data_IF_467780644510
#
_entry.id   IF_467780644510
#
_cell.length_a   1.000
_cell.length_b   1.000
_cell.length_c   1.000
_cell.angle_alpha   90.00
_cell.angle_beta   90.00
_cell.angle_gamma   90.00
#
_symmetry.space_group_name_H-M   'P 1'
#
loop_
_entity.id
_entity.type
_entity.pdbx_description
1 polymer ?
#
# COMPACT_ATOMS: atom_id res chain seq x y z
N UNK A 1 4.52 34.79 122.34
CA UNK A 1 3.68 34.07 122.45
C UNK A 1 4.18 34.02 120.79
N UNK A 2 3.28 35.13 119.67
CA UNK A 2 2.79 35.21 118.76
C UNK A 2 4.29 34.36 117.70
N UNK A 3 5.59 35.05 118.26
CA UNK A 3 6.71 35.14 117.24
C UNK A 3 7.40 33.47 117.14
N UNK A 4 6.67 32.97 118.61
CA UNK A 4 6.99 31.28 118.26
C UNK A 4 6.17 30.56 117.49
N UNK A 5 4.65 30.48 117.25
CA UNK A 5 3.77 30.57 116.33
C UNK A 5 4.43 30.25 114.67
N UNK A 6 4.44 32.01 114.41
CA UNK A 6 4.47 32.24 112.90
C UNK A 6 5.81 31.39 112.96
N UNK A 7 6.94 31.18 113.80
CA UNK A 7 8.39 30.29 112.79
C UNK A 7 7.55 28.49 112.62
N UNK A 8 6.62 28.64 113.73
CA UNK A 8 6.75 26.84 113.79
C UNK A 8 5.79 26.41 112.41
N UNK A 9 4.80 27.44 112.11
CA UNK A 9 3.66 27.41 110.87
C UNK A 9 4.60 27.46 109.60
N UNK A 10 5.20 28.75 109.72
CA UNK A 10 6.11 29.03 108.12
C UNK A 10 7.71 28.54 107.82
N UNK A 11 7.99 26.82 108.61
CA UNK A 11 9.13 26.15 108.51
C UNK A 11 10.05 26.24 107.31
N UNK A 12 8.75 25.51 106.39
CA UNK A 12 9.12 25.87 104.71
C UNK A 12 9.16 26.92 103.99
N UNK A 13 8.75 27.90 104.33
CA UNK A 13 8.53 28.99 103.64
C UNK A 13 8.96 30.43 103.91
N UNK A 14 10.63 30.05 103.69
CA UNK A 14 11.58 31.37 104.14
C UNK A 14 11.13 32.89 104.28
N UNK A 15 10.71 32.80 102.55
CA UNK A 15 10.18 34.62 102.44
C UNK A 15 9.31 34.93 103.35
N UNK A 16 7.86 34.54 103.45
CA UNK A 16 6.91 34.30 104.02
C UNK A 16 6.77 34.51 105.24
N UNK A 17 7.84 34.18 105.73
CA UNK A 17 8.26 34.20 107.33
C UNK A 17 8.87 35.34 107.61
N UNK A 18 9.65 35.69 106.30
CA UNK A 18 10.60 37.11 107.16
C UNK A 18 9.49 37.94 106.92
N UNK A 19 8.54 38.15 106.26
CA UNK A 19 7.94 39.45 106.05
C UNK A 19 6.76 39.27 107.54
N UNK A 20 6.51 38.16 107.90
CA UNK A 20 5.49 38.10 108.67
C UNK A 20 6.19 38.13 110.40
N UNK A 21 7.46 38.54 110.55
CA UNK A 21 8.47 38.17 112.01
C UNK A 21 7.84 39.64 112.80
N UNK A 22 7.74 40.36 112.24
CA UNK A 22 7.06 42.12 113.17
C UNK A 22 5.45 41.90 113.20
N UNK A 23 4.62 40.76 113.14
CA UNK A 23 3.12 40.89 112.89
C UNK A 23 2.40 40.37 114.30
N UNK A 24 1.41 40.34 114.96
CA UNK A 24 0.42 39.73 115.79
C UNK A 24 0.20 38.52 114.69
N UNK A 25 -0.24 37.39 115.80
CA UNK A 25 -0.78 36.11 115.13
C UNK A 25 -2.13 36.78 114.12
N UNK A 26 -2.86 37.15 114.74
CA UNK A 26 -4.15 37.33 113.51
C UNK A 26 -3.65 38.22 112.64
N UNK A 27 -3.08 39.23 112.25
CA UNK A 27 -2.74 39.92 111.63
C UNK A 27 -1.56 39.05 110.70
N UNK A 28 -0.98 38.30 110.90
CA UNK A 28 -0.51 36.98 110.08
C UNK A 28 -1.36 36.29 109.23
N UNK A 29 -2.34 36.03 110.32
CA UNK A 29 -3.34 35.02 109.31
C UNK A 29 -4.28 36.02 108.07
N UNK A 30 -4.41 37.28 108.60
CA UNK A 30 -5.01 38.37 107.66
C UNK A 30 -4.15 38.45 106.17
N UNK A 31 -3.19 38.33 106.28
CA UNK A 31 -2.27 38.88 105.60
C UNK A 31 -2.31 37.70 104.47
N UNK A 32 -2.07 36.44 105.10
CA UNK A 32 -2.02 34.62 104.53
C UNK A 32 -3.55 34.82 103.78
N UNK A 33 -4.71 34.99 104.65
CA UNK A 33 -5.69 34.69 103.78
C UNK A 33 -6.34 35.64 102.74
N UNK A 34 -5.48 37.06 102.56
CA UNK A 34 -5.27 38.10 101.51
C UNK A 34 -4.59 37.61 100.22
N UNK A 35 -3.28 37.07 100.85
CA UNK A 35 -2.81 36.60 99.66
C UNK A 35 -3.38 35.11 98.93
N UNK A 36 -4.14 34.18 99.77
CA UNK A 36 -5.09 33.31 99.01
C UNK A 36 -5.79 33.69 98.25
N UNK A 37 -6.89 34.61 98.99
CA UNK A 37 -8.10 34.86 97.80
C UNK A 37 -6.98 36.17 96.41
N UNK A 38 -5.99 36.59 96.80
CA UNK A 38 -5.59 36.93 95.23
C UNK A 38 -4.82 35.95 94.79
N UNK A 39 -3.93 35.24 95.24
CA UNK A 39 -3.95 33.99 94.35
C UNK A 39 -5.03 32.99 93.35
N UNK A 40 -5.75 33.01 94.26
CA UNK A 40 -7.45 32.43 94.06
C UNK A 40 -8.07 32.97 92.91
N UNK A 41 -8.23 34.74 93.33
CA UNK A 41 -8.52 35.15 91.83
C UNK A 41 -7.53 35.37 90.47
N UNK A 42 -5.92 35.07 90.96
CA UNK A 42 -5.56 35.16 89.71
C UNK A 42 -5.45 33.28 89.21
N UNK A 43 -5.88 32.79 89.84
CA UNK A 43 -6.30 31.47 89.58
C UNK A 43 -7.36 31.44 88.86
N UNK A 44 -8.35 32.16 88.98
CA UNK A 44 -9.91 32.29 88.47
C UNK A 44 -9.92 33.52 87.27
N UNK A 45 -9.00 33.79 87.35
CA UNK A 45 -8.66 34.63 86.10
C UNK A 45 -8.11 33.77 84.80
N UNK A 46 -6.94 33.43 85.39
CA UNK A 46 -6.74 32.11 84.70
C UNK A 46 -7.22 31.38 83.97
N UNK A 47 -7.99 30.15 84.52
CA UNK A 47 -9.11 29.69 84.52
C UNK A 47 -10.37 30.12 83.42
N UNK A 48 -10.93 31.42 83.91
CA UNK A 48 -11.81 31.79 82.63
C UNK A 48 -11.34 32.46 81.62
N UNK A 49 -9.99 32.74 81.36
CA UNK A 49 -8.75 33.17 79.88
C UNK A 49 -8.79 31.27 79.24
N UNK A 50 -8.32 30.29 79.98
CA UNK A 50 -8.00 29.10 79.50
C UNK A 50 -9.72 28.28 78.82
N UNK A 51 -10.68 28.56 79.70
CA UNK A 51 -12.03 28.55 79.40
C UNK A 51 -12.82 29.17 78.13
N UNK A 52 -11.88 30.29 78.00
CA UNK A 52 -12.41 31.37 76.76
C UNK A 52 -12.09 31.16 75.29
N UNK A 53 -10.30 30.71 75.93
CA UNK A 53 -9.25 29.88 74.19
C UNK A 53 -9.80 28.62 74.25
N UNK A 54 -10.35 27.84 75.47
CA UNK A 54 -10.94 26.33 74.62
C UNK A 54 -12.12 26.74 73.73
N UNK A 55 -13.04 27.62 74.27
CA UNK A 55 -14.18 27.84 73.35
C UNK A 55 -13.94 28.54 72.00
N UNK A 56 -12.98 29.37 71.61
CA UNK A 56 -12.59 30.29 70.80
C UNK A 56 -11.55 28.78 69.54
N UNK A 57 -11.00 27.98 70.68
CA UNK A 57 -10.43 26.88 69.84
C UNK A 57 -11.71 25.76 68.92
N UNK A 58 -12.98 25.95 69.82
CA UNK A 58 -14.15 24.86 69.24
C UNK A 58 -14.75 25.74 68.09
N UNK A 59 -14.68 27.20 68.31
CA UNK A 59 -15.53 27.67 67.25
C UNK A 59 -14.67 27.55 66.23
N UNK A 60 -13.24 27.54 65.86
CA UNK A 60 -12.97 27.64 64.70
C UNK A 60 -12.63 26.03 64.34
N UNK A 61 -12.82 24.92 65.34
CA UNK A 61 -12.65 24.02 64.64
C UNK A 61 -13.98 23.53 63.95
N UNK A 62 -15.37 24.58 65.04
CA UNK A 62 -16.78 24.00 64.02
C UNK A 62 -16.31 25.25 62.51
N UNK A 63 -16.05 26.08 62.60
CA UNK A 63 -15.34 27.03 61.37
C UNK A 63 -14.76 26.06 60.33
N UNK A 64 -14.07 25.26 60.78
CA UNK A 64 -13.01 24.62 59.67
C UNK A 64 -14.12 23.34 59.17
N UNK A 65 -14.83 22.77 60.11
CA UNK A 65 -15.22 21.14 60.15
C UNK A 65 -16.51 22.20 58.79
N UNK A 66 -17.47 22.87 58.86
CA UNK A 66 -18.40 23.77 57.81
C UNK A 66 -17.86 24.07 56.65
N UNK A 67 -16.60 24.71 56.63
CA UNK A 67 -15.50 25.01 55.40
C UNK A 67 -15.75 23.87 54.55
N UNK A 68 -14.76 22.19 55.17
CA UNK A 68 -14.92 21.22 54.53
C UNK A 68 -16.28 20.64 54.01
N UNK A 69 -17.37 20.59 55.15
CA UNK A 69 -18.17 20.15 54.26
C UNK A 69 -18.80 20.84 52.96
N UNK A 70 -18.78 22.23 53.16
CA UNK A 70 -19.03 22.82 51.68
C UNK A 70 -18.47 22.67 50.40
N UNK A 71 -16.79 22.31 50.81
CA UNK A 71 -15.85 21.72 49.58
C UNK A 71 -16.33 20.71 49.07
N UNK A 72 -16.27 19.61 49.94
CA UNK A 72 -16.83 18.17 49.69
C UNK A 72 -18.03 17.82 48.87
N UNK A 73 -19.27 18.92 49.27
CA UNK A 73 -20.45 18.88 48.52
C UNK A 73 -20.30 19.44 47.08
N UNK A 74 -19.46 20.60 46.95
CA UNK A 74 -18.93 21.55 45.63
C UNK A 74 -18.57 20.41 44.39
N UNK A 75 -17.41 19.24 45.33
CA UNK A 75 -16.76 18.27 44.81
C UNK A 75 -17.83 17.35 44.08
N UNK A 76 -18.79 16.73 44.62
CA UNK A 76 -19.36 15.29 44.53
C UNK A 76 -20.17 15.41 43.66
N UNK A 77 -20.69 16.45 43.41
CA UNK A 77 -22.69 15.97 42.61
C UNK A 77 -22.78 17.95 41.82
N UNK A 78 -21.66 18.55 41.33
CA UNK A 78 -22.07 19.34 40.67
C UNK A 78 -22.65 19.20 39.24
N UNK A 79 -24.09 19.51 38.91
CA UNK A 79 -24.83 19.39 38.17
C UNK A 79 -24.04 19.50 36.78
N UNK A 80 -23.08 20.21 36.89
CA UNK A 80 -21.47 20.69 35.67
C UNK A 80 -21.04 19.48 35.27
N UNK A 81 -20.85 18.55 36.46
CA UNK A 81 -19.59 18.01 36.01
C UNK A 81 -20.50 16.40 35.79
N UNK A 82 -21.95 16.10 35.90
CA UNK A 82 -22.78 15.40 35.60
C UNK A 82 -22.76 15.53 34.29
N UNK A 83 -22.98 17.01 33.53
CA UNK A 83 -23.55 17.56 32.08
C UNK A 83 -22.09 16.83 31.40
N UNK A 84 -20.68 17.42 31.63
CA UNK A 84 -19.39 17.04 31.52
C UNK A 84 -19.26 15.64 30.93
N UNK A 85 -19.55 14.68 32.17
CA UNK A 85 -19.52 13.26 31.60
C UNK A 85 -20.19 12.71 30.72
N UNK A 86 -21.63 13.89 30.70
CA UNK A 86 -21.99 12.94 29.09
C UNK A 86 -21.97 13.75 27.81
N UNK A 87 -21.40 14.68 28.26
CA UNK A 87 -21.09 15.48 26.80
C UNK A 87 -19.57 14.45 26.34
N UNK A 88 -18.79 14.32 27.55
CA UNK A 88 -17.45 13.20 27.02
C UNK A 88 -17.74 11.57 26.18
N UNK A 89 -18.88 11.51 27.36
CA UNK A 89 -19.42 9.98 27.12
C UNK A 89 -20.67 10.33 25.41
N UNK A 90 -20.69 11.40 25.21
CA UNK A 90 -21.67 11.19 23.78
C UNK A 90 -20.65 11.91 22.64
N UNK A 91 -19.58 12.55 22.74
CA UNK A 91 -18.06 12.16 21.85
C UNK A 91 -17.46 11.32 21.90
N UNK A 92 -17.47 10.68 22.86
CA UNK A 92 -16.83 8.88 22.62
C UNK A 92 -17.79 8.25 21.46
N UNK A 93 -18.79 8.38 22.00
CA UNK A 93 -19.89 7.29 21.19
C UNK A 93 -20.30 8.23 19.35
N UNK A 94 -19.82 9.48 19.21
CA UNK A 94 -19.64 10.02 18.00
C UNK A 94 -18.41 9.82 17.55
N UNK A 95 -17.04 9.84 18.20
CA UNK A 95 -16.44 9.41 17.70
C UNK A 95 -16.23 8.01 17.13
N UNK A 96 -16.37 6.84 17.89
CA UNK A 96 -16.74 5.51 17.72
C UNK A 96 -17.66 5.62 16.54
N UNK A 97 -19.04 5.89 16.25
CA UNK A 97 -19.75 6.00 15.28
C UNK A 97 -19.01 6.54 13.87
N UNK A 98 -17.92 7.74 13.84
CA UNK A 98 -17.69 7.87 12.79
C UNK A 98 -16.02 6.99 12.43
N UNK A 99 -15.48 6.26 13.16
CA UNK A 99 -14.22 5.51 13.16
C UNK A 99 -15.29 4.26 12.51
N UNK A 100 -15.95 3.44 12.86
CA UNK A 100 -17.08 2.61 12.32
C UNK A 100 -17.60 2.91 11.12
N UNK A 101 -18.06 4.12 10.77
CA UNK A 101 -18.08 4.61 9.55
C UNK A 101 -17.15 4.77 8.37
N UNK A 102 -16.20 5.24 8.87
CA UNK A 102 -15.20 5.05 8.17
C UNK A 102 -14.55 3.98 7.57
N UNK A 103 -14.29 2.66 8.66
CA UNK A 103 -13.97 1.79 8.53
C UNK A 103 -15.12 0.61 7.47
N UNK A 104 -16.03 0.98 7.63
CA UNK A 104 -16.94 0.57 6.99
C UNK A 104 -17.31 1.29 5.41
N UNK A 105 -17.28 2.75 5.11
CA UNK A 105 -16.36 2.66 3.98
C UNK A 105 -15.43 2.79 2.96
N UNK A 106 -14.14 2.63 3.80
CA UNK A 106 -13.07 1.77 3.42
C UNK A 106 -13.76 0.12 3.18
N UNK A 107 -14.06 -0.36 3.66
CA UNK A 107 -14.30 -1.92 3.21
C UNK A 107 -15.20 -1.80 1.95
N UNK A 108 -16.41 -0.67 1.70
CA UNK A 108 -17.10 -1.19 0.40
C UNK A 108 -15.84 -0.13 -0.25
N UNK A 109 -15.49 0.66 -0.38
CA UNK A 109 -14.13 1.04 -1.24
C UNK A 109 -13.34 0.06 -1.60
N UNK A 110 -12.82 -0.97 -0.59
CA UNK A 110 -12.27 -2.36 -1.24
C UNK A 110 -13.23 -2.92 -2.13
N UNK A 111 -14.22 -2.81 -1.80
CA UNK A 111 -15.41 -4.17 -2.21
C UNK A 111 -15.41 -3.46 -3.93
N UNK A 112 -15.97 -2.38 -4.33
CA UNK A 112 -15.67 -1.75 -5.61
C UNK A 112 -14.79 -1.68 -6.25
N UNK A 113 -13.14 -1.56 -5.36
CA UNK A 113 -11.58 -1.73 -6.32
C UNK A 113 -11.72 -3.53 -6.83
N UNK A 114 -12.32 -4.36 -5.88
CA UNK A 114 -12.11 -5.72 -6.27
C UNK A 114 -13.17 -6.06 -7.98
N UNK A 115 -14.49 -5.28 -7.41
CA UNK A 115 -15.73 -5.47 -8.01
C UNK A 115 -15.14 -5.02 -9.77
N UNK A 116 -14.64 -3.94 -9.69
CA UNK A 116 -13.97 -3.27 -10.91
C UNK A 116 -12.70 -3.95 -11.76
N UNK A 117 -11.79 -4.68 -10.89
CA UNK A 117 -10.86 -5.77 -10.94
C UNK A 117 -11.28 -6.75 -11.91
N UNK A 118 -12.59 -7.55 -11.18
CA UNK A 118 -13.52 -8.24 -11.86
C UNK A 118 -14.08 -7.62 -13.46
N UNK A 119 -14.96 -6.59 -13.10
CA UNK A 119 -15.39 -6.45 -14.46
C UNK A 119 -14.34 -6.27 -15.85
N UNK A 120 -12.67 -5.81 -15.16
CA UNK A 120 -11.92 -5.56 -16.54
C UNK A 120 -11.78 -6.80 -16.84
N UNK A 121 -12.05 -8.36 -16.52
CA UNK A 121 -11.88 -9.71 -16.69
C UNK A 121 -12.79 -10.25 -17.75
N UNK A 122 -14.03 -9.52 -17.30
CA UNK A 122 -15.27 -10.30 -18.16
C UNK A 122 -14.99 -9.90 -19.50
N UNK A 123 -14.67 -8.98 -20.40
CA UNK A 123 -14.59 -9.04 -21.39
C UNK A 123 -13.73 -10.06 -22.19
N UNK A 124 -12.25 -10.22 -21.81
CA UNK A 124 -11.42 -11.02 -22.18
C UNK A 124 -11.89 -12.55 -22.16
N UNK A 125 -13.18 -12.73 -20.88
CA UNK A 125 -13.78 -14.39 -21.15
C UNK A 125 -15.20 -14.43 -21.90
N UNK A 126 -15.53 -13.45 -22.31
CA UNK A 126 -16.38 -12.95 -22.95
C UNK A 126 -15.49 -13.27 -24.84
N UNK A 127 -14.85 -12.91 -24.61
CA UNK A 127 -14.12 -13.13 -26.51
C UNK A 127 -13.85 -14.26 -26.08
N UNK A 128 -13.38 -15.00 -25.34
CA UNK A 128 -12.77 -16.47 -25.21
C UNK A 128 -14.53 -17.32 -25.88
N UNK A 129 -14.94 -17.09 -24.96
CA UNK A 129 -16.79 -18.24 -25.22
C UNK A 129 -17.06 -17.54 -26.41
N UNK A 130 -16.89 -16.34 -27.11
CA UNK A 130 -17.19 -15.92 -28.56
C UNK A 130 -16.65 -16.72 -29.51
N UNK A 131 -15.39 -17.16 -29.07
CA UNK A 131 -14.66 -17.19 -30.09
C UNK A 131 -14.70 -19.32 -30.32
N UNK A 132 -14.84 -19.80 -29.17
CA UNK A 132 -15.07 -20.98 -28.84
C UNK A 132 -16.40 -21.22 -29.06
N UNK A 133 -17.59 -20.50 -28.97
CA UNK A 133 -18.84 -20.37 -29.90
C UNK A 133 -18.89 -20.39 -31.18
N UNK A 134 -18.04 -19.30 -32.04
CA UNK A 134 -17.43 -19.18 -33.49
C UNK A 134 -16.89 -20.87 -34.13
N UNK A 135 -15.90 -21.18 -33.62
CA UNK A 135 -15.19 -22.39 -33.49
C UNK A 135 -16.40 -23.44 -33.82
N UNK A 136 -17.44 -24.07 -32.76
CA UNK A 136 -18.56 -24.66 -32.96
C UNK A 136 -19.60 -24.71 -33.76
N UNK A 137 -19.86 -23.65 -34.08
CA UNK A 137 -20.45 -22.71 -35.05
C UNK A 137 -19.99 -23.05 -36.37
N UNK A 138 -18.59 -23.14 -36.90
CA UNK A 138 -17.78 -23.58 -38.08
C UNK A 138 -18.06 -24.68 -38.08
N UNK A 139 -17.94 -25.49 -37.14
CA UNK A 139 -17.37 -27.13 -37.31
C UNK A 139 -19.19 -27.75 -37.40
N UNK A 140 -20.06 -27.14 -36.74
CA UNK A 140 -21.52 -27.56 -37.19
C UNK A 140 -21.96 -27.15 -38.74
N UNK A 141 -21.48 -26.85 -38.98
CA UNK A 141 -21.81 -25.92 -40.78
C UNK A 141 -20.84 -26.93 -41.29
N UNK A 142 -19.68 -27.01 -41.29
CA UNK A 142 -18.75 -28.52 -41.94
C UNK A 142 -19.54 -29.64 -41.88
N UNK A 143 -19.88 -30.06 -40.81
CA UNK A 143 -20.67 -31.15 -40.37
C UNK A 143 -22.22 -31.26 -41.04
N UNK A 144 -22.91 -30.13 -41.29
CA UNK A 144 -23.72 -30.13 -42.36
C UNK A 144 -23.88 -30.21 -43.45
N UNK A 145 -22.72 -29.70 -43.93
CA UNK A 145 -22.50 -29.78 -45.33
C UNK A 145 -22.37 -31.55 -45.76
N UNK A 146 -21.18 -32.03 -44.74
CA UNK A 146 -20.62 -33.54 -44.84
C UNK A 146 -22.13 -34.62 -44.78
N UNK A 147 -23.07 -34.21 -43.88
CA UNK A 147 -24.35 -34.46 -43.69
C UNK A 147 -24.91 -34.90 -45.15
N UNK A 148 -25.20 -33.19 -45.92
CA UNK A 148 -25.86 -33.66 -47.39
C UNK A 148 -25.22 -34.06 -48.60
N UNK A 149 -24.05 -34.14 -48.14
CA UNK A 149 -23.53 -34.85 -49.52
C UNK A 149 -23.35 -36.67 -48.90
N UNK A 150 -23.67 -37.01 -48.04
CA UNK A 150 -23.53 -38.17 -47.14
C UNK A 150 -25.00 -38.90 -47.84
N UNK A 151 -26.15 -37.74 -47.55
CA UNK A 151 -27.50 -38.26 -48.02
C UNK A 151 -27.39 -37.98 -49.54
N UNK A 152 -27.06 -36.86 -50.17
CA UNK A 152 -27.47 -36.91 -51.63
C UNK A 152 -25.94 -38.41 -52.37
N UNK A 153 -25.04 -38.92 -51.84
CA UNK A 153 -24.61 -39.77 -52.23
C UNK A 153 -25.38 -41.34 -51.72
N UNK A 154 -25.77 -41.01 -50.88
CA UNK A 154 -26.86 -42.70 -50.86
C UNK A 154 -28.29 -42.58 -51.43
N UNK A 155 -28.65 -41.56 -51.85
CA UNK A 155 -29.58 -40.77 -52.73
C UNK A 155 -29.13 -41.18 -54.50
N UNK A 156 -28.04 -41.22 -54.32
CA UNK A 156 -27.40 -41.23 -55.79
C UNK A 156 -27.05 -43.18 -55.93
N UNK A 157 -26.63 -43.53 -54.88
CA UNK A 157 -26.37 -44.72 -54.99
C UNK A 157 -27.28 -45.86 -55.07
N UNK A 158 -28.72 -45.28 -54.60
CA UNK A 158 -29.85 -45.86 -54.25
C UNK A 158 -30.32 -45.98 -55.86
N UNK A 159 -30.37 -44.67 -56.59
CA UNK A 159 -30.88 -44.79 -57.71
C UNK A 159 -30.07 -45.44 -58.96
N UNK A 160 -28.71 -45.63 -58.88
CA UNK A 160 -27.93 -46.22 -59.40
C UNK A 160 -28.53 -47.91 -59.39
N UNK A 161 -28.29 -48.36 -57.92
CA UNK A 161 -28.56 -49.74 -57.75
C UNK A 161 -29.86 -50.35 -58.30
N UNK A 162 -31.27 -49.04 -58.50
CA UNK A 162 -32.97 -49.20 -58.80
C UNK A 162 -32.28 -49.23 -60.58
N UNK A 163 -31.52 -48.68 -61.16
CA UNK A 163 -30.87 -48.46 -62.59
C UNK A 163 -30.73 -49.82 -62.76
N UNK A 164 -29.58 -50.06 -61.75
CA UNK A 164 -29.00 -51.67 -62.30
C UNK A 164 -29.61 -52.94 -62.15
N UNK A 165 -30.73 -52.51 -61.45
CA UNK A 165 -32.00 -54.01 -61.60
C UNK A 165 -32.67 -53.85 -62.27
N UNK A 166 -33.40 -52.66 -62.93
CA UNK A 166 -34.21 -52.87 -63.97
C UNK A 166 -33.37 -53.26 -64.95
N UNK A 167 -32.33 -53.33 -65.41
CA UNK A 167 -31.44 -53.21 -66.27
C UNK A 167 -31.27 -54.95 -66.63
N UNK A 168 -30.90 -55.94 -65.50
CA UNK A 168 -31.04 -57.06 -64.85
C UNK A 168 -32.39 -57.63 -65.72
N UNK A 169 -33.69 -57.00 -64.86
CA UNK A 169 -34.81 -57.33 -65.26
C UNK A 169 -35.21 -57.44 -66.44
N UNK A 170 -35.22 -56.58 -67.17
CA UNK A 170 -34.89 -55.89 -68.65
C UNK A 170 -34.10 -57.61 -69.50
N UNK A 171 -32.82 -57.47 -68.72
CA UNK A 171 -32.04 -58.14 -69.89
C UNK A 171 -32.40 -59.33 -69.54
N UNK A 172 -32.76 -60.38 -68.42
CA UNK A 172 -33.81 -61.30 -68.00
C UNK A 172 -34.95 -61.40 -69.02
N UNK A 173 -35.65 -60.67 -68.71
CA UNK A 173 -36.90 -60.71 -69.90
C UNK A 173 -36.70 -61.01 -71.30
N UNK A 174 -35.53 -60.41 -71.91
CA UNK A 174 -34.95 -60.30 -73.58
C UNK A 174 -34.28 -61.69 -73.55
N UNK A 175 -33.55 -62.30 -72.82
CA UNK A 175 -32.84 -63.64 -72.64
C UNK A 175 -34.20 -64.36 -72.83
N UNK A 176 -35.16 -64.47 -71.78
CA UNK A 176 -36.38 -65.64 -71.19
C UNK A 176 -36.90 -65.41 -73.00
N UNK A 177 -37.63 -63.89 -73.81
CA UNK A 177 -37.90 -64.19 -74.97
C UNK A 177 -37.36 -64.53 -76.31
N UNK A 178 -35.37 -64.73 -76.11
CA UNK A 178 -34.85 -64.90 -77.14
C UNK A 178 -35.01 -66.35 -76.96
N UNK A 179 -34.94 -67.09 -75.28
CA UNK A 179 -34.96 -68.44 -75.40
C UNK A 179 -36.18 -68.95 -75.76
N UNK A 180 -37.33 -68.23 -75.84
CA UNK A 180 -38.57 -69.05 -76.42
C UNK A 180 -38.53 -68.87 -77.96
N UNK A 181 -38.18 -67.91 -78.70
CA UNK A 181 -38.25 -67.76 -79.92
C UNK A 181 -36.90 -69.04 -80.10
N UNK A 182 -35.89 -68.90 -79.79
CA UNK A 182 -34.91 -69.89 -80.40
C UNK A 182 -35.42 -71.62 -80.34
N UNK A 183 -35.96 -71.97 -79.26
CA UNK A 183 -36.77 -73.12 -78.66
C UNK A 183 -38.22 -73.35 -79.67
N UNK A 184 -38.86 -72.20 -80.35
CA UNK A 184 -39.57 -72.30 -81.33
C UNK A 184 -38.94 -72.95 -82.65
N UNK A 185 -38.17 -72.09 -82.94
CA UNK A 185 -37.47 -72.20 -83.96
C UNK A 185 -36.42 -73.28 -84.06
N UNK A 186 -36.51 -74.25 -83.29
CA UNK A 186 -35.28 -75.65 -82.74
C UNK A 186 -36.65 -76.55 -83.21
N UNK A 187 -37.79 -76.59 -82.37
CA UNK A 187 -38.81 -77.16 -82.67
C UNK A 187 -39.59 -77.43 -84.03
N UNK A 188 -39.97 -76.10 -84.83
CA UNK A 188 -39.52 -76.12 -86.34
C UNK A 188 -38.43 -76.50 -87.28
N UNK A 189 -37.44 -76.32 -86.61
CA UNK A 189 -36.35 -77.11 -87.70
C UNK A 189 -36.34 -78.73 -87.03
N UNK A 190 -36.53 -79.34 -86.01
CA UNK A 190 -36.99 -80.62 -85.51
C UNK A 190 -38.02 -81.44 -86.05
N UNK A 191 -39.02 -80.79 -86.67
CA UNK A 191 -40.42 -80.66 -87.15
C UNK A 191 -39.35 -81.05 -88.60
N UNK A 192 -38.78 -79.98 -89.46
CA UNK A 192 -38.25 -80.26 -90.45
C UNK A 192 -37.03 -81.56 -90.55
N UNK A 193 -36.51 -81.58 -89.58
CA UNK A 193 -35.32 -82.72 -89.34
C UNK A 193 -36.09 -84.38 -89.11
N UNK A 194 -36.99 -84.25 -88.44
CA UNK A 194 -37.57 -85.43 -88.54
C UNK A 194 -38.68 -85.75 -89.97
N UNK A 195 -38.79 -84.64 -90.79
CA UNK A 195 -38.96 -85.00 -92.21
C UNK A 195 -38.10 -85.08 -93.17
N UNK A 196 -36.78 -84.96 -93.11
CA UNK A 196 -35.57 -84.83 -94.24
C UNK A 196 -34.64 -86.42 -93.56
N UNK A 197 -34.85 -86.89 -92.34
CA UNK A 197 -34.10 -87.66 -91.90
C UNK A 197 -34.57 -88.78 -92.64
N UNK A 198 -35.88 -88.86 -92.70
CA UNK A 198 -36.78 -90.25 -93.67
C UNK A 198 -36.07 -90.25 -94.77
N UNK A 199 -34.84 -89.34 -95.56
CA UNK A 199 -34.54 -89.39 -96.81
C UNK A 199 -32.90 -89.54 -96.83
N UNK A 200 -32.14 -88.96 -95.67
CA UNK A 200 -30.70 -89.07 -96.33
C UNK A 200 -29.20 -89.48 -95.68
N UNK A 201 -29.13 -90.47 -95.54
CA UNK A 201 -28.05 -90.92 -94.90
C UNK A 201 -26.89 -90.99 -96.09
N UNK A 202 -25.33 -90.69 -95.68
CA UNK A 202 -23.91 -90.59 -96.27
C UNK A 202 -24.05 -89.51 -97.11
N UNK A 203 -22.21 -89.47 -96.62
CA UNK A 203 -21.05 -89.32 -97.01
C UNK A 203 -19.87 -88.10 -96.73
N UNK A 204 -18.87 -88.62 -96.01
CA UNK A 204 -17.49 -88.89 -96.39
C UNK A 204 -16.43 -88.40 -97.52
N UNK A 205 -15.77 -87.99 -96.68
CA UNK A 205 -13.74 -88.42 -97.26
C UNK A 205 -13.71 -87.02 -98.11
N UNK A 206 -12.22 -86.32 -96.90
CA UNK A 206 -11.19 -86.50 -98.01
C UNK A 206 -10.77 -85.28 -99.16
N UNK A 207 -9.51 -84.65 -99.10
CA UNK A 207 -8.80 -84.23 -100.19
C UNK A 207 -7.12 -83.05 -99.47
N UNK A 208 -6.37 -84.01 -99.47
CA UNK A 208 -4.99 -83.50 -99.93
C UNK A 208 -4.66 -83.50 -101.00
N UNK A 209 -3.55 -82.50 -101.38
CA UNK A 209 -1.98 -82.16 -101.37
C UNK A 209 -1.52 -82.08 -102.38
N UNK A 210 -0.69 -81.16 -102.12
CA UNK A 210 0.58 -80.98 -102.72
C UNK A 210 0.72 -79.53 -103.79
N UNK A 211 1.44 -78.24 -103.15
CA UNK A 211 2.70 -77.68 -104.62
C UNK A 211 3.43 -77.50 -104.23
N UNK A 212 4.89 -78.34 -104.22
CA UNK A 212 6.03 -78.00 -103.73
C UNK A 212 6.77 -76.98 -104.75
N UNK A 213 7.17 -75.53 -104.75
CA UNK A 213 8.36 -74.82 -105.20
C UNK A 213 8.60 -73.43 -104.97
N UNK A 214 7.56 -72.92 -104.49
CA UNK A 214 7.48 -71.46 -103.83
C UNK A 214 7.97 -71.74 -102.25
N UNK A 215 8.36 -72.80 -101.61
CA UNK A 215 9.00 -73.05 -100.17
C UNK A 215 9.90 -72.79 -99.90
N UNK A 216 10.91 -72.78 -101.02
CA UNK A 216 12.37 -72.35 -100.64
C UNK A 216 12.94 -70.85 -100.38
N UNK A 217 12.40 -70.21 -101.30
CA UNK A 217 12.24 -68.70 -101.06
C UNK A 217 11.47 -67.71 -99.86
N UNK A 218 10.76 -69.02 -99.60
CA UNK A 218 9.59 -68.59 -98.43
C UNK A 218 10.21 -69.02 -97.41
N UNK A 219 11.00 -70.43 -97.21
CA UNK A 219 11.88 -70.93 -96.14
C UNK A 219 13.07 -70.25 -95.52
N UNK A 220 13.62 -69.06 -96.71
CA UNK A 220 14.43 -68.12 -96.62
C UNK A 220 14.04 -67.22 -95.79
N UNK A 221 13.35 -66.47 -96.16
CA UNK A 221 12.55 -65.18 -95.24
C UNK A 221 11.97 -65.73 -94.09
N UNK A 222 11.59 -67.07 -94.29
CA UNK A 222 10.72 -67.61 -92.55
C UNK A 222 12.56 -67.63 -91.70
N UNK A 223 13.54 -67.85 -92.24
CA UNK A 223 14.80 -68.00 -91.30
C UNK A 223 15.19 -66.40 -91.11
N UNK A 224 15.32 -65.46 -92.36
CA UNK A 224 15.50 -64.12 -91.43
C UNK A 224 13.92 -63.45 -90.48
N UNK A 225 12.90 -64.05 -90.52
CA UNK A 225 11.92 -63.34 -89.77
C UNK A 225 11.83 -64.65 -88.32
N UNK A 226 12.32 -65.53 -88.39
CA UNK A 226 12.66 -66.58 -87.05
C UNK A 226 13.35 -65.85 -86.75
N UNK A 227 15.08 -65.50 -87.00
CA UNK A 227 16.31 -64.51 -86.19
C UNK A 227 15.62 -63.07 -86.24
N UNK A 228 14.91 -62.33 -86.43
CA UNK A 228 14.15 -61.49 -85.75
C UNK A 228 13.45 -61.16 -84.86
N UNK A 229 12.29 -62.70 -85.13
CA UNK A 229 11.57 -62.92 -83.72
C UNK A 229 12.06 -63.62 -82.71
N UNK A 230 13.19 -63.92 -82.45
CA UNK A 230 14.34 -64.56 -81.23
C UNK A 230 14.63 -62.95 -81.03
N UNK A 231 15.08 -62.43 -81.96
CA UNK A 231 15.85 -61.00 -81.05
C UNK A 231 14.51 -60.14 -80.71
N UNK A 232 13.77 -60.14 -81.06
CA UNK A 232 12.61 -59.24 -80.31
C UNK A 232 11.99 -60.05 -78.75
N UNK A 233 11.84 -60.93 -79.14
CA UNK A 233 11.77 -62.44 -77.90
C UNK A 233 12.80 -61.74 -76.84
N UNK A 234 14.14 -61.72 -76.92
CA UNK A 234 15.21 -61.66 -76.12
C UNK A 234 14.73 -59.96 -75.56
N UNK A 235 14.73 -59.33 -76.89
CA UNK A 235 14.28 -57.89 -76.37
C UNK A 235 13.47 -57.89 -75.07
N UNK A 236 12.25 -58.21 -75.13
CA UNK A 236 10.89 -58.48 -74.45
C UNK A 236 11.16 -58.98 -72.79
N UNK A 237 11.49 -60.20 -73.16
CA UNK A 237 12.00 -60.32 -71.87
C UNK A 237 13.20 -59.75 -70.70
N UNK A 238 14.09 -58.95 -71.29
CA UNK A 238 14.76 -58.10 -70.87
C UNK A 238 13.79 -56.89 -70.20
N UNK A 239 13.10 -56.62 -71.00
CA UNK A 239 11.64 -55.45 -70.67
C UNK A 239 10.85 -56.14 -69.24
N UNK A 240 10.21 -57.30 -69.90
CA UNK A 240 9.80 -58.25 -68.86
C UNK A 240 10.69 -58.08 -67.38
N UNK A 241 11.80 -58.63 -67.14
CA UNK A 241 13.02 -58.49 -66.05
C UNK A 241 12.76 -56.91 -65.35
N UNK A 242 12.86 -55.98 -66.40
CA UNK A 242 13.81 -54.74 -66.17
C UNK A 242 12.04 -54.09 -65.46
N UNK A 243 11.14 -54.73 -65.68
CA UNK A 243 9.76 -54.23 -65.04
C UNK A 243 8.98 -54.94 -63.88
N UNK A 244 9.43 -56.17 -64.25
CA UNK A 244 8.83 -57.18 -63.31
C UNK A 244 7.67 -57.56 -63.26
N UNK A 245 7.37 -57.77 -64.19
CA UNK A 245 6.20 -58.17 -65.18
C UNK A 245 5.92 -59.81 -65.42
N UNK A 246 4.73 -60.66 -65.23
CA UNK A 246 4.58 -61.56 -65.97
C UNK A 246 3.90 -61.80 -67.54
N UNK A 247 3.61 -60.94 -68.09
CA UNK A 247 3.11 -60.69 -69.42
C UNK A 247 3.72 -59.41 -70.28
N UNK A 248 3.97 -60.02 -71.31
CA UNK A 248 4.24 -58.68 -71.94
C UNK A 248 2.97 -57.26 -72.22
N UNK A 249 1.87 -57.87 -72.40
CA UNK A 249 0.59 -56.87 -72.11
C UNK A 249 0.97 -55.97 -70.93
N UNK A 250 0.98 -56.42 -70.03
CA UNK A 250 1.24 -56.06 -68.76
C UNK A 250 2.06 -55.09 -68.45
N UNK A 251 3.51 -54.69 -69.53
CA UNK A 251 4.54 -53.98 -69.09
C UNK A 251 3.70 -52.46 -69.29
N UNK A 252 3.25 -52.36 -70.70
CA UNK A 252 2.26 -50.87 -70.67
C UNK A 252 1.81 -50.54 -70.11
N UNK A 253 0.74 -51.33 -68.91
CA UNK A 253 0.21 -50.59 -67.99
C UNK A 253 1.28 -50.20 -66.80
N UNK A 254 2.04 -50.89 -66.81
CA UNK A 254 2.83 -50.71 -65.29
C UNK A 254 3.57 -49.69 -65.35
N UNK A 255 3.87 -49.51 -66.98
CA UNK A 255 4.59 -48.06 -67.20
C UNK A 255 3.73 -47.25 -67.01
N UNK A 256 2.22 -46.77 -67.35
CA UNK A 256 1.10 -45.81 -67.60
C UNK A 256 1.28 -45.70 -66.23
N UNK A 257 1.38 -47.07 -65.04
CA UNK A 257 0.68 -46.83 -63.96
C UNK A 257 1.97 -46.01 -63.19
N UNK A 258 3.31 -46.32 -63.20
CA UNK A 258 4.51 -45.84 -62.88
C UNK A 258 4.46 -44.24 -63.42
N UNK A 259 4.30 -43.67 -64.50
CA UNK A 259 4.13 -42.62 -65.05
C UNK A 259 3.29 -41.66 -64.13
N UNK A 260 1.55 -41.93 -64.25
CA UNK A 260 0.64 -41.43 -63.78
C UNK A 260 0.67 -41.29 -61.67
N UNK A 261 1.80 -42.41 -60.99
CA UNK A 261 2.70 -42.00 -59.69
C UNK A 261 3.55 -41.45 -59.28
N UNK A 262 4.42 -41.15 -60.79
CA UNK A 262 5.54 -39.90 -60.97
C UNK A 262 4.87 -38.67 -61.10
N UNK A 263 3.67 -38.68 -61.40
CA UNK A 263 2.64 -37.14 -62.04
C UNK A 263 2.42 -36.81 -60.47
N UNK A 264 1.51 -37.37 -60.11
CA UNK A 264 1.37 -37.63 -58.26
C UNK A 264 2.46 -37.36 -57.56
N UNK A 265 3.28 -37.48 -57.74
CA UNK A 265 4.19 -37.29 -56.47
C UNK A 265 4.97 -36.27 -56.96
N UNK A 266 5.09 -35.61 -58.21
CA UNK A 266 5.73 -34.27 -58.53
C UNK A 266 4.54 -33.11 -58.39
N UNK A 267 2.86 -33.26 -58.31
CA UNK A 267 2.39 -32.51 -57.97
C UNK A 267 2.20 -31.95 -56.19
N UNK A 268 2.49 -33.47 -55.50
CA UNK A 268 2.48 -33.36 -54.17
C UNK A 268 3.97 -32.60 -53.79
N UNK A 269 4.96 -32.97 -54.33
CA UNK A 269 6.64 -32.17 -54.12
C UNK A 269 6.38 -30.88 -54.45
N UNK A 270 5.65 -30.24 -55.47
CA UNK A 270 5.42 -28.90 -55.97
C UNK A 270 3.92 -28.37 -54.95
N UNK A 271 3.11 -28.99 -54.39
CA UNK A 271 2.00 -28.58 -53.26
C UNK A 271 3.41 -28.47 -52.12
N UNK A 272 4.36 -29.30 -51.79
CA UNK A 272 4.71 -29.40 -50.53
C UNK A 272 5.75 -28.10 -50.69
N UNK A 273 6.60 -27.84 -51.32
CA UNK A 273 7.33 -26.66 -52.19
C UNK A 273 6.87 -25.39 -52.02
N UNK A 274 5.08 -25.31 -52.38
CA UNK A 274 4.67 -24.50 -51.90
C UNK A 274 4.22 -23.56 -50.51
N UNK A 275 3.79 -24.94 -50.19
CA UNK A 275 3.47 -24.50 -48.64
C UNK A 275 4.65 -24.62 -47.49
N UNK A 276 5.89 -24.88 -47.80
CA UNK A 276 6.93 -24.60 -47.54
C UNK A 276 7.15 -22.83 -47.76
N UNK A 277 7.13 -22.47 -49.06
CA UNK A 277 7.51 -21.01 -49.23
C UNK A 277 6.73 -20.35 -48.89
N UNK A 278 5.66 -20.39 -48.21
CA UNK A 278 4.24 -19.70 -47.58
C UNK A 278 4.88 -19.65 -46.07
N UNK A 279 4.81 -20.52 -45.56
CA UNK A 279 5.79 -20.66 -44.52
C UNK A 279 6.33 -20.24 -44.00
N UNK A 280 7.96 -19.92 -44.88
CA UNK A 280 9.15 -18.79 -44.85
C UNK A 280 8.45 -17.61 -45.20
N UNK A 281 8.07 -17.25 -45.82
CA UNK A 281 6.97 -15.08 -45.71
C UNK A 281 6.26 -15.23 -44.83
N UNK A 282 5.43 -16.18 -43.98
CA UNK A 282 4.96 -15.87 -42.63
C UNK A 282 6.01 -16.22 -41.53
N UNK A 283 7.06 -16.65 -41.54
CA UNK A 283 7.89 -16.38 -40.41
C UNK A 283 8.14 -14.98 -40.67
N UNK A 284 8.85 -14.68 -42.08
CA UNK A 284 9.89 -13.53 -41.93
C UNK A 284 8.98 -12.48 -42.05
N UNK A 285 7.47 -11.97 -42.15
CA UNK A 285 6.49 -11.30 -42.00
C UNK A 285 6.45 -11.26 -40.02
N UNK A 286 6.51 -12.46 -39.39
CA UNK A 286 6.11 -12.39 -37.89
C UNK A 286 7.56 -12.28 -37.60
N UNK A 287 8.35 -12.52 -37.80
CA UNK A 287 9.62 -11.60 -37.31
C UNK A 287 10.11 -9.78 -37.60
N UNK A 288 9.61 -9.54 -38.92
CA UNK A 288 10.03 -7.96 -39.12
C UNK A 288 8.60 -6.80 -37.77
N UNK A 289 7.23 -8.06 -37.94
CA UNK A 289 6.31 -7.26 -37.01
C UNK A 289 7.09 -7.66 -35.49
N UNK A 290 7.50 -8.54 -35.15
CA UNK A 290 8.47 -8.49 -33.97
C UNK A 290 9.32 -7.06 -33.49
N UNK A 291 10.04 -7.29 -34.53
CA UNK A 291 11.29 -6.43 -34.43
C UNK A 291 10.94 -4.55 -34.00
N UNK A 292 9.87 -4.14 -35.10
CA UNK A 292 8.95 -3.35 -35.24
C UNK A 292 8.51 -3.34 -33.35
N UNK A 293 7.91 -4.10 -33.09
CA UNK A 293 7.20 -4.34 -31.49
C UNK A 293 8.18 -4.03 -30.79
N UNK A 294 9.55 -4.67 -30.86
CA UNK A 294 10.29 -4.73 -29.87
C UNK A 294 10.77 -2.96 -29.51
N UNK A 295 11.00 -2.28 -30.99
CA UNK A 295 12.11 -0.77 -31.24
C UNK A 295 11.05 -0.25 -30.63
N UNK A 296 9.68 -0.59 -30.94
CA UNK A 296 8.78 0.58 -30.29
C UNK A 296 8.45 0.59 -29.08
N UNK A 297 8.06 -0.67 -28.34
CA UNK A 297 8.20 -1.43 -27.05
C UNK A 297 9.37 -0.35 -26.13
N UNK A 298 10.78 -0.91 -26.90
CA UNK A 298 12.01 0.03 -25.94
C UNK A 298 12.19 1.17 -25.62
N UNK A 299 11.60 1.93 -26.86
CA UNK A 299 11.36 3.46 -27.23
C UNK A 299 10.50 4.10 -26.02
N UNK A 300 9.25 3.60 -26.09
CA UNK A 300 7.91 3.74 -25.16
C UNK A 300 8.11 3.53 -23.96
N UNK A 301 8.89 2.52 -23.05
CA UNK A 301 10.04 2.62 -21.89
C UNK A 301 10.53 3.54 -21.45
N UNK A 302 11.63 3.74 -22.83
CA UNK A 302 13.13 4.95 -22.17
C UNK A 302 11.96 5.98 -22.08
N UNK A 303 10.73 6.80 -23.30
CA UNK A 303 10.38 7.84 -22.84
C UNK A 303 9.58 7.97 -21.59
N UNK A 304 9.32 6.91 -21.19
CA UNK A 304 8.66 6.40 -19.74
C UNK A 304 9.30 6.92 -18.71
N UNK A 305 10.20 6.12 -18.77
CA UNK A 305 11.71 6.22 -17.65
C UNK A 305 12.22 7.65 -17.71
N UNK A 306 12.16 8.61 -18.66
CA UNK A 306 12.60 9.57 -18.67
C UNK A 306 11.99 10.75 -18.46
N UNK A 307 10.11 10.78 -18.29
CA UNK A 307 9.18 11.33 -18.14
C UNK A 307 8.89 11.16 -16.82
N UNK A 308 9.15 9.69 -15.97
CA UNK A 308 9.18 9.70 -14.53
C UNK A 308 10.22 10.23 -13.88
N UNK A 309 11.81 10.83 -14.44
CA UNK A 309 12.77 11.06 -13.54
C UNK A 309 12.48 12.13 -13.80
N UNK A 310 11.98 13.10 -14.51
CA UNK A 310 11.56 14.23 -14.88
C UNK A 310 10.87 15.34 -13.84
N UNK A 311 9.72 13.54 -13.36
CA UNK A 311 9.09 14.25 -12.41
C UNK A 311 9.39 13.69 -10.86
N UNK A 312 10.40 13.05 -11.08
CA UNK A 312 11.27 12.90 -9.62
C UNK A 312 11.71 14.17 -9.36
N UNK A 313 12.20 15.01 -10.79
CA UNK A 313 13.20 15.69 -10.01
C UNK A 313 12.09 17.00 -9.97
N UNK A 314 11.24 17.00 -10.20
CA UNK A 314 10.05 18.13 -10.24
C UNK A 314 9.86 18.11 -9.10
N UNK A 315 9.61 16.98 -8.66
CA UNK A 315 8.99 16.69 -6.97
C UNK A 315 9.92 16.71 -5.90
N UNK A 316 11.07 16.56 -6.15
CA UNK A 316 12.57 17.07 -5.38
C UNK A 316 12.43 18.40 -5.04
N UNK A 317 12.35 19.20 -6.39
CA UNK A 317 12.91 20.74 -6.21
C UNK A 317 11.33 21.40 -5.63
N UNK A 318 10.20 20.91 -5.87
CA UNK A 318 9.15 21.50 -5.11
C UNK A 318 9.24 21.09 -3.25
N UNK A 319 9.98 19.72 -3.30
CA UNK A 319 9.69 19.41 -1.58
C UNK A 319 10.65 20.20 -0.93
N UNK A 320 11.91 20.56 -1.82
CA UNK A 320 12.82 21.78 -0.86
C UNK A 320 12.72 23.07 -1.15
N UNK A 321 11.46 23.67 -1.90
CA UNK A 321 10.66 25.00 -2.05
C UNK A 321 9.82 24.82 -1.02
N UNK A 322 9.27 23.83 -0.34
CA UNK A 322 8.22 23.32 0.68
C UNK A 322 9.20 23.74 2.47
N UNK A 323 10.19 22.69 2.06
CA UNK A 323 11.06 22.72 3.19
C UNK A 323 11.69 24.76 3.70
N UNK A 324 11.84 25.13 2.77
CA UNK A 324 12.82 26.18 2.88
C UNK A 324 11.69 27.30 3.21
N UNK A 325 10.32 27.31 2.69
CA UNK A 325 9.07 27.80 3.08
C UNK A 325 8.90 27.84 4.56
N UNK A 326 8.95 26.55 4.93
CA UNK A 326 8.37 26.14 6.21
C UNK A 326 9.27 26.68 7.51
N UNK A 327 10.57 26.93 7.12
CA UNK A 327 11.91 27.18 7.89
C UNK A 327 11.74 28.48 7.78
N UNK A 328 11.24 29.07 6.62
CA UNK A 328 11.00 30.64 6.87
C UNK A 328 9.40 31.23 7.74
N UNK A 329 8.82 30.36 7.69
CA UNK A 329 7.43 30.31 8.56
C UNK A 329 7.39 29.77 10.18
N UNK A 330 8.36 28.75 10.11
CA UNK A 330 9.05 28.63 11.74
C UNK A 330 9.61 29.72 12.12
N UNK A 331 10.54 30.18 11.65
CA UNK A 331 11.35 31.40 11.86
C UNK A 331 10.60 32.72 12.23
N UNK A 332 9.59 32.84 11.39
CA UNK A 332 8.51 33.98 11.92
C UNK A 332 7.76 34.06 12.81
N UNK A 333 7.08 32.73 13.22
CA UNK A 333 6.19 32.74 13.98
C UNK A 333 6.95 32.84 15.07
N UNK A 334 8.08 31.74 15.66
CA UNK A 334 9.26 32.18 16.60
C UNK A 334 9.44 34.17 16.92
N UNK A 335 9.34 34.54 16.19
CA UNK A 335 9.77 36.13 15.71
C UNK A 335 8.80 36.56 16.41
N UNK A 336 7.21 35.93 15.66
CA UNK A 336 5.86 36.80 16.31
C UNK A 336 5.88 36.69 17.95
N UNK A 337 5.57 35.59 18.42
CA UNK A 337 5.78 34.90 19.85
C UNK A 337 6.72 35.71 20.63
N UNK A 338 7.81 36.17 20.39
CA UNK A 338 8.95 36.42 20.56
C UNK A 338 8.75 38.32 20.95
N UNK A 339 8.36 38.84 19.84
CA UNK A 339 7.75 40.50 19.72
C UNK A 339 6.24 40.67 20.98
N UNK A 340 5.38 39.80 20.39
CA UNK A 340 4.10 39.41 21.22
C UNK A 340 4.62 39.41 23.03
N UNK A 341 5.20 38.74 23.27
CA UNK A 341 5.64 38.49 24.80
C UNK A 341 6.22 39.86 24.83
N UNK A 342 7.24 40.67 24.45
CA UNK A 342 7.53 41.64 24.91
C UNK A 342 7.11 42.92 24.47
N UNK A 343 5.49 43.22 23.39
CA UNK A 343 5.12 43.77 23.55
C UNK A 343 3.92 44.67 24.95
N UNK A 344 3.86 42.56 25.13
CA UNK A 344 3.19 42.38 26.45
C UNK A 344 3.26 43.09 27.39
N UNK A 345 4.81 42.60 28.17
CA UNK A 345 5.53 42.93 28.93
C UNK A 345 5.61 44.54 29.20
N UNK A 346 5.85 45.20 27.72
CA UNK A 346 5.87 46.74 27.64
C UNK A 346 4.99 47.22 27.76
N UNK A 347 3.62 47.02 27.18
CA UNK A 347 2.68 47.40 27.59
C UNK A 347 1.95 47.36 29.40
N UNK A 348 2.31 46.15 29.84
CA UNK A 348 2.28 46.07 31.11
C UNK A 348 3.62 47.08 31.92
N UNK A 349 4.33 47.60 31.86
CA UNK A 349 5.32 48.61 32.06
C UNK A 349 4.26 49.75 32.14
N UNK A 350 4.17 50.25 31.11
CA UNK A 350 3.05 51.65 30.43
C UNK A 350 2.38 51.74 30.93
N UNK A 351 1.93 51.13 31.98
CA UNK A 351 -0.14 50.81 32.14
C UNK A 351 -0.56 52.06 33.24
N UNK A 352 0.20 53.03 33.64
CA UNK A 352 0.59 53.92 34.17
C UNK A 352 0.52 55.21 33.50
N UNK A 353 1.12 55.05 32.19
CA UNK A 353 0.54 56.58 31.29
C UNK A 353 -0.46 56.82 30.54
N UNK A 354 -1.24 57.28 31.28
CA UNK A 354 -2.92 57.87 29.82
C UNK A 354 -2.01 58.69 28.65
N UNK A 355 -2.73 58.07 27.71
CA UNK A 355 -2.81 59.18 26.23
C UNK A 355 -3.61 60.10 26.65
N UNK A 356 -3.65 61.12 25.70
CA UNK A 356 -5.42 61.94 25.12
C UNK A 356 -5.63 61.50 24.19
N UNK A 357 -6.57 61.48 24.16
CA UNK A 357 -7.99 61.44 22.60
C UNK A 357 -6.83 61.73 21.71
N UNK A 358 -7.11 61.05 20.66
CA UNK A 358 -7.40 59.99 20.08
C UNK A 358 -7.16 58.88 19.83
N UNK A 359 -5.48 58.86 20.83
CA UNK A 359 -4.89 57.47 20.97
C UNK A 359 -4.78 56.79 22.31
N UNK A 360 -5.98 56.89 22.90
CA UNK A 360 -6.82 56.08 24.31
C UNK A 360 -7.70 55.19 23.32
N UNK A 361 -6.43 53.99 22.62
CA UNK A 361 -7.33 52.98 21.55
C UNK A 361 -7.37 51.45 22.93
N UNK A 362 -8.15 50.95 23.07
CA UNK A 362 -7.85 49.79 23.91
C UNK A 362 -6.95 48.73 23.66
N UNK A 363 -6.58 48.08 23.71
CA UNK A 363 -5.89 46.93 23.61
C UNK A 363 -6.69 45.72 22.81
N UNK A 364 -6.71 45.44 21.28
CA UNK A 364 -7.26 45.03 20.24
C UNK A 364 -6.61 43.76 20.30
N UNK A 365 -4.92 43.40 20.83
CA UNK A 365 -4.55 41.77 20.41
C UNK A 365 -3.90 42.12 19.46
N UNK A 366 -3.55 42.82 18.41
CA UNK A 366 -2.97 43.28 17.06
C UNK A 366 -1.53 43.21 17.39
N UNK A 367 -0.50 42.54 17.34
CA UNK A 367 0.61 43.25 17.48
C UNK A 367 0.94 44.32 17.41
N UNK A 368 0.74 44.72 15.44
CA UNK A 368 0.81 45.67 15.32
C UNK A 368 0.74 47.20 15.92
N UNK A 369 -1.24 46.71 15.94
CA UNK A 369 -1.58 47.73 16.67
C UNK A 369 -1.01 48.14 18.38
N UNK A 370 -0.93 47.28 19.26
CA UNK A 370 -0.44 47.31 20.62
C UNK A 370 0.83 47.80 20.46
N UNK A 371 2.16 47.43 19.81
CA UNK A 371 3.34 48.20 19.30
C UNK A 371 3.19 49.57 18.97
N UNK A 372 2.73 49.93 18.35
CA UNK A 372 2.11 51.72 17.63
C UNK A 372 1.51 52.21 19.10
N UNK A 373 0.67 51.69 20.17
CA UNK A 373 0.38 52.20 20.85
C UNK A 373 1.54 52.04 22.16
N UNK A 374 2.28 51.27 22.44
CA UNK A 374 3.53 51.33 23.19
C UNK A 374 4.36 52.72 22.61
N UNK A 375 4.88 52.44 21.08
CA UNK A 375 5.22 53.73 20.92
C UNK A 375 4.79 55.27 21.34
N UNK A 376 3.45 55.06 21.18
CA UNK A 376 2.71 56.66 21.63
C UNK A 376 3.02 56.40 23.21
N UNK A 377 2.73 55.74 23.61
CA UNK A 377 3.00 56.02 25.50
C UNK A 377 4.57 56.22 26.06
N UNK A 378 5.11 55.48 25.00
CA UNK A 378 6.59 56.11 25.59
C UNK A 378 6.92 57.18 24.87
N UNK A 379 6.55 57.96 23.60
CA UNK A 379 7.20 59.07 23.02
C UNK A 379 6.01 60.46 24.12
N UNK A 380 5.15 59.82 24.75
CA UNK A 380 3.95 61.00 26.00
C UNK A 380 5.14 60.68 27.17
N UNK A 381 5.33 59.66 27.59
CA UNK A 381 6.60 58.98 28.78
C UNK A 381 7.81 60.11 28.24
N UNK A 382 8.29 60.18 27.50
CA UNK A 382 9.70 60.69 27.06
C UNK A 382 9.10 62.22 27.07
N UNK A 383 8.03 62.71 26.57
CA UNK A 383 7.76 64.21 27.32
C UNK A 383 7.50 64.58 28.48
N UNK A 384 6.59 63.84 29.60
CA UNK A 384 6.61 64.25 30.18
C UNK A 384 7.98 63.83 31.78
N UNK A 385 8.85 63.34 31.23
CA UNK A 385 9.98 63.39 32.09
C UNK A 385 10.45 64.46 32.04
N UNK A 386 11.23 65.37 32.95
CA UNK A 386 11.95 66.72 33.07
C UNK A 386 12.95 65.67 33.34
N UNK A 387 14.28 66.19 32.99
CA UNK A 387 15.64 65.76 32.88
C UNK A 387 16.06 66.19 34.46
N UNK A 388 15.86 67.04 35.09
CA UNK A 388 16.11 67.38 36.06
C UNK A 388 15.48 66.55 37.47
N UNK A 389 13.99 66.06 37.18
CA UNK A 389 13.30 65.54 38.24
C UNK A 389 13.97 63.81 38.32
N UNK A 390 14.84 63.42 37.71
CA UNK A 390 16.15 62.25 37.74
C UNK A 390 16.86 62.18 37.52
N UNK A 391 17.94 63.76 37.96
CA UNK A 391 18.89 63.89 38.36
C UNK A 391 18.65 64.49 40.14
N UNK A 392 17.61 65.16 39.98
CA UNK A 392 17.22 65.12 41.47
C UNK A 392 16.80 64.52 42.26
N UNK A 393 15.84 63.32 41.51
CA UNK A 393 15.42 61.60 42.23
C UNK A 393 17.11 60.75 42.36
N UNK A 394 17.99 60.87 41.64
CA UNK A 394 18.80 60.34 42.23
C UNK A 394 20.22 60.64 42.93
N UNK A 395 20.26 62.01 42.51
CA UNK A 395 20.73 62.57 43.99
C UNK A 395 20.10 62.35 45.63
N UNK A 396 18.59 62.36 45.32
CA UNK A 396 18.07 61.88 46.49
C UNK A 396 17.67 60.47 47.27
N UNK A 397 18.19 59.64 45.77
CA UNK A 397 18.26 57.86 46.24
C UNK A 397 19.74 57.77 46.62
N UNK A 398 20.66 58.65 46.37
CA UNK A 398 21.95 58.80 46.72
C UNK A 398 22.34 59.22 47.96
N UNK A 399 21.46 60.03 48.84
CA UNK A 399 21.14 60.98 49.29
C UNK A 399 21.78 59.86 51.25
N UNK A 400 22.63 60.19 51.91
CA UNK A 400 22.22 59.22 52.95
C UNK A 400 21.60 59.55 53.95
N UNK A 401 20.35 60.06 53.98
CA UNK A 401 18.99 61.06 54.56
C UNK A 401 18.50 59.04 54.19
N UNK A 402 18.08 59.00 52.52
CA UNK A 402 17.56 58.43 52.57
C UNK A 402 17.56 56.90 52.66
N UNK A 403 18.54 56.40 52.87
CA UNK A 403 19.50 54.99 52.76
C UNK A 403 18.57 55.00 54.14
N UNK A 404 19.28 56.08 55.57
CA UNK A 404 18.44 56.12 57.12
C UNK A 404 17.28 55.93 57.18
N UNK A 405 16.60 56.36 56.16
CA UNK A 405 15.14 56.50 55.89
C UNK A 405 14.42 54.90 55.69
N UNK A 406 15.45 54.22 54.93
CA UNK A 406 14.77 53.08 54.32
C UNK A 406 15.08 51.82 55.37
N UNK A 407 16.58 52.26 55.92
CA UNK A 407 16.83 51.56 57.07
C UNK A 407 16.08 51.75 58.32
N UNK A 408 15.02 52.55 58.32
CA UNK A 408 14.60 52.66 59.42
C UNK A 408 12.89 51.85 59.65
N UNK A 409 12.70 51.63 58.56
CA UNK A 409 11.69 50.83 57.82
C UNK A 409 11.70 49.67 57.50
N UNK A 410 13.13 48.95 58.11
CA UNK A 410 13.05 47.40 57.85
C UNK A 410 12.21 46.65 59.02
N UNK A 411 11.23 45.36 58.56
CA UNK A 411 11.11 44.25 59.18
C UNK A 411 12.61 43.95 60.04
N UNK A 412 11.79 43.23 61.74
CA UNK A 412 12.70 43.05 62.40
C UNK A 412 13.21 41.54 61.98
N UNK A 413 13.12 41.11 60.92
CA UNK A 413 13.18 39.69 60.72
C UNK A 413 14.24 39.64 59.27
N UNK A 414 14.56 41.34 59.31
CA UNK A 414 15.68 41.17 57.85
C UNK A 414 17.30 41.02 58.73
N UNK A 415 18.05 39.96 58.39
CA UNK A 415 19.72 39.69 58.72
C UNK A 415 20.12 40.24 57.77
N UNK A 416 21.19 41.56 57.72
CA UNK A 416 22.24 42.18 57.04
C UNK A 416 23.13 41.60 57.07
N UNK A 417 23.36 40.82 55.28
CA UNK A 417 24.73 40.62 54.95
C UNK A 417 25.26 41.58 54.89
N UNK A 418 26.61 41.90 55.36
CA UNK A 418 27.85 42.62 54.96
C UNK A 418 28.62 42.28 53.65
N UNK A 419 28.27 42.50 52.39
CA UNK A 419 29.36 42.23 51.25
C UNK A 419 30.81 42.94 51.85
N UNK A 420 31.81 42.36 51.95
CA UNK A 420 33.50 43.18 52.23
C UNK A 420 33.55 43.69 50.82
N UNK A 421 34.04 44.59 50.78
CA UNK A 421 34.70 45.41 49.73
C UNK A 421 36.08 44.92 48.90
N UNK A 422 36.11 44.70 47.95
CA UNK A 422 36.95 44.09 46.60
C UNK A 422 36.17 42.85 46.37
N UNK A 423 35.49 42.15 45.56
CA UNK A 423 35.64 41.10 44.94
C UNK A 423 35.81 41.81 43.35
N UNK A 424 36.99 41.96 42.88
CA UNK A 424 36.91 42.11 41.58
C UNK A 424 36.82 41.49 40.02
N UNK A 425 36.19 42.34 39.68
CA UNK A 425 35.80 42.06 37.89
C UNK A 425 35.21 40.10 37.86
N UNK A 426 33.84 40.43 38.10
CA UNK A 426 32.51 39.72 38.15
C UNK A 426 32.31 39.31 36.69
N UNK A 427 33.72 38.57 36.09
CA UNK A 427 33.49 37.80 34.96
C UNK A 427 33.66 36.41 34.27
N UNK A 428 33.77 35.74 35.65
CA UNK A 428 34.12 34.44 35.41
C UNK A 428 32.88 33.37 37.12
N UNK A 429 32.33 33.92 36.04
CA UNK A 429 30.93 32.71 36.93
C UNK A 429 30.85 31.88 35.94
N UNK A 430 32.13 30.55 36.33
CA UNK A 430 31.82 29.21 35.97
C UNK A 430 30.92 28.76 36.95
N UNK A 431 30.22 27.88 35.80
CA UNK A 431 28.67 27.39 36.87
C UNK A 431 29.45 26.20 37.32
N UNK A 432 29.63 25.77 38.39
CA UNK A 432 30.09 24.99 38.76
C UNK A 432 28.42 24.19 39.30
N UNK A 433 28.10 23.54 38.17
CA UNK A 433 26.55 22.41 38.09
C UNK A 433 27.14 21.00 38.76
N UNK A 434 27.54 20.59 39.85
CA UNK A 434 27.83 19.71 40.47
C UNK A 434 26.55 19.42 41.77
N UNK A 435 25.21 19.27 40.60
CA UNK A 435 23.96 18.79 41.35
C UNK A 435 24.19 16.95 40.36
N UNK A 436 24.31 16.31 41.12
CA UNK A 436 23.86 15.10 40.63
C UNK A 436 22.79 15.00 40.15
N UNK A 437 21.92 15.04 38.71
CA UNK A 437 21.28 14.18 38.22
C UNK A 437 21.77 13.99 36.45
N UNK A 438 21.62 12.97 36.22
CA UNK A 438 21.24 12.49 34.54
C UNK A 438 22.32 12.79 33.57
N UNK A 439 22.93 11.75 33.20
CA UNK A 439 23.15 11.18 31.77
C UNK A 439 22.82 12.19 30.66
N UNK A 440 23.51 13.32 30.41
CA UNK A 440 23.54 14.18 29.64
C UNK A 440 25.20 14.85 29.10
N UNK A 441 25.60 13.71 28.15
CA UNK A 441 26.85 14.01 27.75
C UNK A 441 26.75 15.83 27.39
N UNK A 442 27.90 16.53 27.98
CA UNK A 442 28.16 17.72 28.07
C UNK A 442 28.60 18.14 26.44
N UNK A 443 28.13 19.01 25.48
CA UNK A 443 28.68 19.60 24.71
C UNK A 443 30.27 19.04 23.98
N UNK A 444 31.21 19.21 25.05
CA UNK A 444 32.57 19.52 25.04
C UNK A 444 32.73 18.09 25.14
N UNK A 445 31.86 17.15 25.78
CA UNK A 445 31.97 15.93 25.84
C UNK A 445 32.08 15.24 24.21
N UNK A 446 30.96 15.53 23.77
CA UNK A 446 30.29 15.38 22.59
C UNK A 446 30.64 15.81 21.15
N UNK A 447 31.68 16.89 21.37
CA UNK A 447 32.87 17.27 20.45
C UNK A 447 33.86 16.59 20.88
N UNK A 448 34.94 15.80 22.28
CA UNK A 448 35.47 14.24 22.55
C UNK A 448 35.27 13.74 21.73
N UNK A 449 33.94 13.21 22.00
CA UNK A 449 33.75 11.88 21.25
C UNK A 449 33.46 11.75 19.55
N UNK A 450 32.97 12.91 18.71
CA UNK A 450 33.34 13.32 17.55
C UNK A 450 34.64 13.62 17.16
N UNK A 451 35.46 14.26 17.90
CA UNK A 451 37.07 13.79 17.67
C UNK A 451 37.63 12.75 17.39
N UNK A 452 37.37 11.54 18.37
CA UNK A 452 38.01 10.18 18.60
C UNK A 452 37.43 9.38 17.70
N UNK A 453 35.91 9.69 17.21
CA UNK A 453 35.11 8.91 15.59
C UNK A 453 36.29 9.47 14.64
N UNK A 454 36.30 10.66 14.77
CA UNK A 454 36.95 11.26 12.81
C UNK A 454 38.62 10.39 13.35
N UNK A 455 39.27 11.02 14.42
CA UNK A 455 40.57 10.65 14.53
C UNK A 455 40.87 8.79 14.22
N UNK A 456 40.05 8.17 14.77
CA UNK A 456 39.94 6.90 14.51
C UNK A 456 39.57 6.04 13.50
N UNK A 457 38.73 6.98 12.05
CA UNK A 457 38.62 6.97 10.67
C UNK A 457 39.86 7.64 10.09
N UNK A 458 40.59 8.09 10.58
CA UNK A 458 42.04 8.65 9.68
C UNK A 458 43.14 7.79 9.96
N UNK A 459 43.06 6.75 10.94
CA UNK A 459 44.01 5.72 10.82
C UNK A 459 43.96 4.91 9.46
N UNK A 460 45.20 4.53 9.02
CA UNK A 460 45.03 3.92 8.44
C UNK A 460 45.26 2.35 8.53
N UNK A 461 44.73 1.62 7.92
CA UNK A 461 44.50 0.25 8.65
C UNK A 461 45.97 -0.17 8.58
N UNK A 462 46.71 -0.71 9.88
CA UNK A 462 47.57 -1.29 9.62
C UNK A 462 47.37 -2.83 9.16
N UNK A 463 48.03 -3.06 7.93
CA UNK A 463 48.30 -4.59 7.15
C UNK A 463 48.87 -6.15 8.32
N UNK A 464 48.28 -6.89 8.75
CA UNK A 464 48.97 -8.10 9.36
C UNK A 464 50.28 -8.53 8.31
N UNK A 465 51.00 -8.65 9.03
CA UNK A 465 51.86 -9.96 8.39
C UNK A 465 51.54 -11.07 7.48
N UNK A 466 51.71 -11.42 6.57
CA UNK A 466 51.23 -13.16 5.94
C UNK A 466 52.49 -13.59 7.07
N UNK A 467 51.97 -14.89 7.51
CA UNK A 467 53.34 -15.77 8.18
C UNK A 467 53.45 -16.48 7.04
N UNK A 468 54.79 -17.24 7.16
CA UNK A 468 55.24 -18.17 5.91
C UNK A 468 55.25 -19.78 6.54
#
# INVERSE_FOLDING_TARGET
GDEKVIKAVFQNRRKERLSMQRYSAETAIEAVDQKMCETANQLNELRHQRVQRELKVQELQAELDRMADILAKEECDSEEMRHTRLLENSLDKALMKCQTARNISSQYEAIVEKLKEEQLLFPAKLEVLESELMEVTDELKELTVMNKQAQAAGEEAKMELSRMEQEIFDGRRKRDQELVATRKEVERRKESVDKMEKKGARHTLYGESHQDQKAQAEQQRQRQNQTKILTYEEAFDRIKEATLVSDISDVVIRVEMQDEKRQQLEQKRQQLEGKRNQLLREKERMLQIYHDLRYTGEKALSDGERKLEEKQDQLRKLWDQHWRTEKKVLHGKKLYQTLSVATDNLLKKLHGITLKPPHNLPRTGNLKHDLELCKAKLSALLESVDVKQIEDAEENISAPEYHEFLESRLPSTNVRIHLAESLGSLTDFHYDSHTDDTDVLTRDDIKRQGQELADAKLKPKKKKPRKK
#
